data_IF_624635681070
#
_entry.id   IF_624635681070
#
_cell.length_a   1.000
_cell.length_b   1.000
_cell.length_c   1.000
_cell.angle_alpha   90.00
_cell.angle_beta   90.00
_cell.angle_gamma   90.00
#
_symmetry.space_group_name_H-M   'P 1'
#
loop_
_entity.id
_entity.type
_entity.pdbx_description
1 polymer ?
#
# COMPACT_ATOMS: atom_id res chain seq x y z
N UNK A 1 -11.65 -1.35 -18.30
CA UNK A 1 -10.44 0.01 -18.37
C UNK A 1 -10.27 0.95 -17.54
N UNK A 2 -11.53 1.76 -17.25
CA UNK A 2 -11.86 2.41 -16.16
C UNK A 2 -11.34 2.06 -14.80
N UNK A 3 -11.85 0.97 -14.06
CA UNK A 3 -11.34 0.87 -13.16
C UNK A 3 -10.11 -0.21 -13.07
N UNK A 4 -9.35 0.31 -13.57
CA UNK A 4 -7.90 -0.12 -13.68
C UNK A 4 -7.24 0.99 -13.56
N UNK A 5 -7.62 2.22 -14.18
CA UNK A 5 -7.22 3.16 -14.52
C UNK A 5 -7.48 3.94 -12.71
N UNK A 6 -8.78 3.53 -12.07
CA UNK A 6 -8.91 3.90 -10.75
C UNK A 6 -7.97 3.41 -10.33
N UNK A 7 -7.93 2.25 -10.04
CA UNK A 7 -6.74 1.47 -9.37
C UNK A 7 -6.19 2.01 -9.34
N UNK A 8 -5.01 2.31 -10.35
CA UNK A 8 -3.31 2.64 -10.26
C UNK A 8 -2.87 3.80 -9.46
N UNK A 9 -3.94 4.71 -8.78
CA UNK A 9 -3.42 5.55 -8.07
C UNK A 9 -2.80 4.71 -6.35
N UNK A 10 -4.09 3.64 -6.31
CA UNK A 10 -3.86 2.46 -4.88
C UNK A 10 -2.54 1.47 -5.26
N UNK A 11 -2.13 1.38 -6.62
CA UNK A 11 -0.77 0.16 -6.36
C UNK A 11 0.27 1.32 -6.51
N UNK A 12 0.63 3.01 -6.82
CA UNK A 12 1.44 3.65 -6.98
C UNK A 12 1.61 4.50 -4.96
N UNK A 13 0.36 4.25 -4.54
CA UNK A 13 0.50 4.71 -3.42
C UNK A 13 1.10 3.56 -2.41
N UNK A 14 0.96 1.81 -2.72
CA UNK A 14 1.24 0.97 -2.11
C UNK A 14 3.15 0.92 -2.72
N UNK A 15 3.34 0.79 -3.78
CA UNK A 15 4.85 1.22 -4.10
C UNK A 15 5.63 2.05 -3.47
N UNK A 16 4.93 3.26 -2.80
CA UNK A 16 5.22 4.32 -2.41
C UNK A 16 5.69 4.01 -0.97
N UNK A 17 4.62 3.14 -0.15
CA UNK A 17 4.98 2.56 0.96
C UNK A 17 6.14 1.68 1.49
N UNK A 18 5.88 0.55 0.10
CA UNK A 18 6.88 0.34 0.40
C UNK A 18 8.16 0.35 0.16
N UNK A 19 8.68 1.41 -0.57
CA UNK A 19 9.67 2.35 -0.74
C UNK A 19 10.04 2.94 0.96
N UNK A 20 8.99 3.69 1.13
CA UNK A 20 8.85 4.30 2.71
C UNK A 20 9.58 2.94 4.20
N UNK A 21 8.60 2.42 3.48
CA UNK A 21 9.13 1.07 4.52
C UNK A 21 10.64 0.40 4.82
N UNK A 22 11.41 0.26 2.96
CA UNK A 22 12.51 0.33 3.07
C UNK A 22 13.13 1.07 3.30
N UNK A 23 13.41 2.34 2.85
CA UNK A 23 13.79 3.53 3.23
C UNK A 23 14.30 3.52 5.01
N UNK A 24 12.85 3.53 5.91
CA UNK A 24 13.08 3.16 6.95
C UNK A 24 14.75 2.45 7.85
N UNK A 25 14.67 1.23 7.24
CA UNK A 25 16.12 0.58 7.32
C UNK A 25 16.78 1.30 7.29
N UNK A 26 17.31 2.44 6.77
CA UNK A 26 18.58 2.61 6.43
C UNK A 26 19.16 3.92 7.56
N UNK A 27 18.29 4.33 8.27
CA UNK A 27 18.08 5.67 8.92
C UNK A 27 18.27 5.34 10.31
N UNK A 28 17.86 4.54 11.10
CA UNK A 28 17.35 4.39 12.19
C UNK A 28 17.46 3.29 13.03
N UNK A 29 17.57 3.49 14.62
CA UNK A 29 17.85 2.51 15.17
C UNK A 29 16.25 1.51 15.67
N UNK A 30 16.41 0.48 16.13
CA UNK A 30 15.27 -0.87 15.99
C UNK A 30 14.06 -0.17 16.54
N UNK A 31 13.99 0.76 17.34
CA UNK A 31 12.85 1.50 18.17
C UNK A 31 12.37 2.26 17.62
N UNK A 32 13.02 2.76 16.90
CA UNK A 32 12.50 4.13 15.75
C UNK A 32 12.25 3.84 14.94
N UNK A 33 12.42 2.85 14.02
CA UNK A 33 11.94 2.48 12.54
C UNK A 33 10.58 1.77 13.08
N UNK A 34 10.31 0.97 13.84
CA UNK A 34 9.20 0.43 14.26
C UNK A 34 7.68 0.83 14.22
N UNK A 35 7.11 2.76 14.41
CA UNK A 35 6.23 2.90 14.04
C UNK A 35 6.28 3.43 12.88
N UNK A 36 7.20 3.83 12.19
CA UNK A 36 7.07 4.46 10.77
C UNK A 36 7.23 2.96 9.89
N UNK A 37 7.54 1.44 10.07
CA UNK A 37 7.28 0.50 8.84
C UNK A 37 5.85 -0.01 9.29
N UNK A 38 5.26 0.59 10.78
CA UNK A 38 4.19 0.05 10.52
C UNK A 38 2.86 0.79 10.26
N UNK A 39 3.26 2.17 10.43
CA UNK A 39 2.57 3.30 9.58
C UNK A 39 2.59 3.05 7.49
N UNK A 40 3.78 2.55 7.36
CA UNK A 40 3.62 2.21 5.79
C UNK A 40 3.63 1.19 5.74
N UNK A 41 2.98 0.18 6.40
CA UNK A 41 2.82 -1.45 6.24
C UNK A 41 1.31 -1.49 6.05
N UNK A 42 0.49 -0.45 6.88
CA UNK A 42 -1.00 -0.66 6.84
C UNK A 42 -1.23 0.26 5.97
N UNK A 43 -1.02 1.35 5.60
CA UNK A 43 -1.48 2.79 4.95
C UNK A 43 -1.07 0.98 3.02
N UNK A 44 -0.28 0.47 2.85
CA UNK A 44 0.20 -0.14 1.46
C UNK A 44 -0.84 -1.39 1.62
N UNK A 45 -0.80 -2.12 2.92
CA UNK A 45 -2.12 -3.62 2.89
C UNK A 45 -3.22 -2.32 2.33
N UNK A 46 -4.02 -1.58 3.34
CA UNK A 46 -5.35 -0.54 2.86
C UNK A 46 -5.12 -0.38 1.36
N UNK A 47 -4.23 0.30 1.06
CA UNK A 47 -4.64 0.58 0.00
C UNK A 47 -3.89 -0.77 -1.38
N UNK A 48 -3.74 -1.53 -0.98
CA UNK A 48 -4.07 -3.16 -1.61
C UNK A 48 -5.22 -3.38 -1.94
N UNK A 49 -5.59 -3.30 -0.29
CA UNK A 49 -7.40 -3.74 -0.30
C UNK A 49 -8.29 -3.09 -1.45
N UNK A 50 -8.16 -1.48 -1.21
CA UNK A 50 -8.66 -0.68 -1.71
C UNK A 50 -8.73 -1.25 -3.23
N UNK A 51 -7.38 -1.81 -3.74
CA UNK A 51 -7.20 -2.14 -5.38
C UNK A 51 -7.58 -3.33 -5.80
N UNK A 52 -7.80 -3.94 -5.24
CA UNK A 52 -8.29 -5.86 -4.80
C UNK A 52 -9.94 -5.31 -5.11
N UNK A 53 -10.50 -4.70 -4.14
CA UNK A 53 -11.80 -4.27 -4.07
C UNK A 53 -12.49 -3.89 -5.55
N UNK A 54 -11.74 -2.56 -6.02
CA UNK A 54 -11.96 -1.96 -7.07
C UNK A 54 -11.90 -2.65 -7.98
N UNK A 55 -10.86 -4.06 -8.26
CA UNK A 55 -10.71 -4.77 -9.42
C UNK A 55 -11.21 -5.61 -9.47
N UNK A 56 -12.29 -6.05 -8.22
CA UNK A 56 -13.00 -7.90 -8.11
C UNK A 56 -13.91 -7.50 -9.29
N UNK A 57 -14.07 -8.69 -9.97
CA UNK A 57 -15.38 -8.88 -10.70
C UNK A 57 -16.49 -9.20 -9.60
N UNK A 58 -17.28 -7.95 -10.15
CA UNK A 58 -18.87 -8.15 -9.76
C UNK A 58 -19.18 -9.63 -9.72
N UNK A 59 -19.27 -10.46 -8.53
CA UNK A 59 -19.91 -11.53 -8.68
C UNK A 59 -21.28 -11.69 -9.61
N UNK A 60 -21.63 -11.80 -10.56
CA UNK A 60 -23.37 -12.01 -10.92
C UNK A 60 -23.87 -13.47 -9.98
N UNK A 61 -25.12 -13.21 -8.86
CA UNK A 61 -25.46 -14.05 -8.61
C UNK A 61 -26.58 -14.22 -9.71
#
# INVERSE_FOLDING_TARGET
MIKILLGLPFLFLTAFCIYGFLASYELAEPLERLPYQCIYGLIGLVSSLAFLFIVKPKRKL
#
